data_IF_161050900843
#
_entry.id   IF_161050900843
#
_cell.length_a   1.000
_cell.length_b   1.000
_cell.length_c   1.000
_cell.angle_alpha   90.00
_cell.angle_beta   90.00
_cell.angle_gamma   90.00
#
_symmetry.space_group_name_H-M   'P 1'
#
loop_
_entity.id
_entity.type
_entity.pdbx_description
1 polymer ?
#
# COMPACT_ATOMS: atom_id res chain seq x y z
N UNK A 1 -20.38 -7.01 6.95
CA UNK A 1 -20.03 -6.20 8.27
C UNK A 1 -18.57 -6.23 8.36
N UNK A 2 -17.70 -5.55 7.78
CA UNK A 2 -16.52 -4.79 8.34
C UNK A 2 -15.78 -5.63 9.51
N UNK A 3 -15.11 -7.05 9.47
CA UNK A 3 -14.84 -7.71 10.80
C UNK A 3 -13.78 -7.13 10.93
N UNK A 4 -12.89 -6.14 10.24
CA UNK A 4 -11.51 -5.54 10.81
C UNK A 4 -10.93 -4.90 12.40
N UNK A 5 -12.33 -4.38 12.21
CA UNK A 5 -12.71 -3.07 13.44
C UNK A 5 -11.45 -1.89 13.22
N UNK A 6 -11.59 -1.84 12.15
CA UNK A 6 -10.97 -0.46 11.48
C UNK A 6 -11.74 0.35 11.31
N UNK A 7 -12.06 1.78 11.61
CA UNK A 7 -12.59 2.96 11.71
C UNK A 7 -12.19 4.05 10.53
N UNK A 8 -12.94 4.07 9.56
CA UNK A 8 -12.40 4.80 8.85
C UNK A 8 -12.63 6.71 9.12
N UNK A 9 -11.53 7.54 8.86
CA UNK A 9 -11.73 8.82 9.04
C UNK A 9 -13.26 9.58 8.91
N UNK A 10 -13.95 10.38 9.78
CA UNK A 10 -14.77 10.56 9.80
C UNK A 10 -15.06 11.91 8.51
N UNK A 11 -16.53 11.96 7.69
CA UNK A 11 -16.42 12.56 6.72
C UNK A 11 -15.84 11.77 5.51
N UNK A 12 -14.75 10.73 5.24
CA UNK A 12 -14.08 10.45 4.29
C UNK A 12 -14.49 9.16 3.93
N UNK A 13 -15.07 8.58 3.24
CA UNK A 13 -14.90 7.15 2.18
C UNK A 13 -13.96 7.25 1.04
N UNK A 14 -13.55 6.45 1.60
CA UNK A 14 -12.04 5.94 0.72
C UNK A 14 -12.51 5.48 -0.11
N UNK A 15 -12.48 5.90 -1.80
CA UNK A 15 -12.90 4.94 -2.82
C UNK A 15 -11.54 3.98 -3.08
N UNK A 16 -11.66 2.63 -2.85
CA UNK A 16 -11.36 1.80 -3.12
C UNK A 16 -11.19 1.15 -4.50
N UNK A 17 -10.47 0.56 -5.62
CA UNK A 17 -10.10 0.32 -6.88
C UNK A 17 -9.35 -1.12 -6.43
N UNK A 18 -10.21 -1.82 -7.20
CA UNK A 18 -9.50 -3.35 -7.76
C UNK A 18 -8.65 -3.52 -9.09
N UNK A 19 -7.42 -4.15 -9.06
CA UNK A 19 -6.50 -4.01 -10.40
C UNK A 19 -6.03 -5.29 -10.56
N UNK A 20 -5.65 -6.14 -11.05
CA UNK A 20 -4.61 -6.99 -11.54
C UNK A 20 -3.29 -6.53 -11.41
N UNK A 21 -2.51 -7.68 -10.70
CA UNK A 21 -1.22 -7.27 -10.72
C UNK A 21 -0.55 -8.51 -11.79
N UNK A 22 -0.47 -8.80 -13.08
CA UNK A 22 -0.01 -9.85 -13.58
C UNK A 22 1.32 -10.46 -13.34
N UNK A 23 1.80 -9.78 -13.27
CA UNK A 23 3.65 -10.16 -13.01
C UNK A 23 3.32 -11.19 -11.51
N UNK A 24 3.04 -11.24 -10.68
CA UNK A 24 2.62 -11.21 -9.57
C UNK A 24 1.22 -12.55 -9.31
N UNK A 25 0.86 -12.60 -10.39
CA UNK A 25 -0.50 -13.06 -10.26
C UNK A 25 -1.99 -12.83 -9.20
N UNK A 26 -1.86 -11.50 -8.94
CA UNK A 26 -2.73 -11.44 -7.68
C UNK A 26 -4.19 -10.26 -7.75
N UNK A 27 -4.38 -10.15 -7.40
CA UNK A 27 -5.46 -8.51 -7.46
C UNK A 27 -4.67 -8.20 -5.97
N UNK A 28 -4.90 -6.65 -6.52
CA UNK A 28 -4.62 -5.61 -5.67
C UNK A 28 -5.52 -4.66 -5.31
N UNK A 29 -6.11 -4.32 -4.27
CA UNK A 29 -7.18 -3.01 -3.72
C UNK A 29 -6.26 -2.10 -3.27
N UNK A 30 -6.51 -1.04 -3.90
CA UNK A 30 -6.00 0.50 -4.07
C UNK A 30 -6.50 1.30 -3.29
N UNK A 31 -6.40 2.77 -2.74
CA UNK A 31 -6.88 3.66 -2.11
C UNK A 31 -5.86 5.05 -2.35
N UNK A 32 -6.70 6.28 -3.00
CA UNK A 32 -5.87 7.35 -3.02
C UNK A 32 -5.61 8.34 -1.74
N UNK A 33 -4.72 8.41 -0.87
CA UNK A 33 -4.89 9.34 -0.25
C UNK A 33 -3.57 10.27 -0.16
N UNK A 34 -3.93 11.62 0.30
CA UNK A 34 -2.68 12.93 -0.52
C UNK A 34 -2.32 12.80 -1.51
N UNK A 35 -3.42 12.60 -2.69
CA UNK A 35 -2.45 12.24 -3.98
C UNK A 35 -1.70 11.03 -4.12
N UNK A 36 -1.60 10.32 -3.64
CA UNK A 36 -0.38 9.26 -3.78
C UNK A 36 -1.63 7.96 -3.93
N UNK A 37 -1.49 7.26 -4.32
CA UNK A 37 -1.84 5.63 -4.48
C UNK A 37 -1.17 4.93 -3.50
N UNK A 38 -2.14 3.80 -2.61
CA UNK A 38 -1.26 2.76 -1.41
C UNK A 38 -2.42 1.23 -2.09
N UNK A 39 -1.23 0.26 -2.38
CA UNK A 39 -1.98 -0.49 -2.80
C UNK A 39 -1.75 -1.99 -1.53
N UNK A 40 -2.68 -2.73 -0.97
CA UNK A 40 -2.80 -4.29 -0.70
C UNK A 40 -3.06 -5.39 -1.94
N UNK A 41 -2.05 -6.58 -1.53
CA UNK A 41 -1.97 -7.49 -2.39
C UNK A 41 -3.51 -8.42 -1.38
N UNK A 42 -4.32 -9.32 -2.79
CA UNK A 42 -5.29 -10.09 -2.13
C UNK A 42 -4.91 -11.44 -1.10
N UNK A 43 -3.87 -11.71 -1.87
CA UNK A 43 -3.29 -13.21 -1.23
C UNK A 43 -2.57 -13.15 -0.15
N UNK A 44 -2.19 -12.10 0.51
CA UNK A 44 -1.02 -12.52 1.36
C UNK A 44 -1.19 -11.18 2.39
N UNK A 45 -1.77 -9.79 2.03
CA UNK A 45 -2.49 -8.83 2.93
C UNK A 45 -1.29 -8.32 2.55
N UNK A 46 0.28 -8.03 1.89
CA UNK A 46 1.29 -7.37 2.08
C UNK A 46 0.70 -5.61 1.33
N UNK A 47 1.03 -5.17 1.79
CA UNK A 47 0.80 -3.52 1.31
C UNK A 47 2.64 -2.64 0.43
N UNK A 48 2.00 -1.72 -0.55
CA UNK A 48 3.44 -0.87 -0.72
C UNK A 48 4.13 0.08 0.07
N UNK A 49 4.67 -1.15 0.88
CA UNK A 49 5.56 0.11 2.38
C UNK A 49 6.25 1.31 2.03
N UNK A 50 6.45 1.53 0.50
CA UNK A 50 7.07 2.69 0.08
C UNK A 50 6.49 4.16 -0.08
N UNK A 51 4.95 3.74 -0.57
CA UNK A 51 3.30 4.64 -0.75
C UNK A 51 3.24 4.61 0.29
N UNK A 52 3.06 3.86 1.49
CA UNK A 52 2.58 4.08 2.55
C UNK A 52 3.43 5.02 3.76
N UNK A 53 4.60 4.70 3.58
CA UNK A 53 5.57 5.76 4.17
C UNK A 53 5.82 7.25 3.72
N UNK A 54 5.82 7.61 2.24
CA UNK A 54 5.66 8.51 1.36
C UNK A 54 3.79 9.43 1.93
N UNK A 55 2.93 8.79 2.02
CA UNK A 55 1.69 8.95 2.25
C UNK A 55 1.85 9.62 4.03
N UNK A 56 2.59 8.85 4.77
CA UNK A 56 2.51 9.25 6.12
C UNK A 56 3.32 10.83 6.16
N UNK A 57 4.17 11.10 5.29
CA UNK A 57 5.77 11.95 4.96
C UNK A 57 6.59 11.88 6.01
N UNK A 58 7.33 10.52 5.22
CA UNK A 58 8.44 10.06 6.10
C UNK A 58 9.40 10.44 5.33
N UNK A 59 10.62 11.51 5.37
CA UNK A 59 11.37 11.52 4.68
C UNK A 59 12.70 10.46 4.11
N UNK A 60 12.59 10.86 2.89
CA UNK A 60 13.12 9.48 2.01
C UNK A 60 14.53 8.32 2.65
N UNK A 61 15.40 9.45 3.51
CA UNK A 61 16.41 8.42 4.16
C UNK A 61 16.25 7.65 5.15
N UNK A 62 14.86 8.04 6.15
CA UNK A 62 14.28 7.81 7.11
C UNK A 62 13.48 6.33 7.21
N UNK A 63 12.59 6.69 5.79
CA UNK A 63 11.59 5.33 5.04
C UNK A 63 12.80 4.27 4.60
N UNK A 64 13.68 4.55 3.52
CA UNK A 64 15.04 3.31 3.40
C UNK A 64 14.95 2.40 4.49
N UNK A 65 15.87 3.46 6.07
CA UNK A 65 16.03 3.36 7.09
C UNK A 65 15.07 1.83 7.77
N UNK A 66 13.87 2.07 7.64
CA UNK A 66 12.69 1.74 8.24
C UNK A 66 12.42 0.35 7.27
N UNK A 67 11.96 0.72 5.38
CA UNK A 67 12.32 -0.49 4.78
C UNK A 67 13.46 -2.03 4.94
N UNK A 68 14.50 -1.28 5.02
CA UNK A 68 15.22 -2.02 5.51
C UNK A 68 15.72 -2.97 6.86
N UNK A 69 14.87 -2.23 7.48
CA UNK A 69 15.24 -2.79 8.95
C UNK A 69 13.60 -3.81 9.19
N UNK A 70 12.74 -3.92 7.89
CA UNK A 70 11.45 -4.50 8.04
C UNK A 70 11.59 -6.00 7.99
N UNK A 71 11.52 -7.16 9.07
CA UNK A 71 11.84 -8.14 8.88
C UNK A 71 10.90 -8.95 7.31
N UNK A 72 9.94 -8.54 7.59
CA UNK A 72 8.75 -9.28 6.31
C UNK A 72 8.87 -8.37 5.53
N UNK A 73 9.46 -8.48 4.69
CA UNK A 73 9.54 -7.80 3.48
C UNK A 73 9.55 -8.80 2.35
N UNK A 74 8.95 -7.95 0.64
CA UNK A 74 9.07 -8.95 -0.56
C UNK A 74 9.80 -7.42 -1.33
N UNK A 75 11.03 -7.28 -1.46
CA UNK A 75 10.71 -5.81 -2.50
C UNK A 75 11.31 -6.43 -3.91
N UNK A 76 10.48 -5.80 -4.57
CA UNK A 76 10.27 -5.57 -6.34
C UNK A 76 10.96 -4.15 -6.50
N UNK A 77 11.95 -4.43 -7.46
CA UNK A 77 12.61 -2.90 -8.05
C UNK A 77 11.76 -2.44 -9.22
N UNK A 78 10.92 -3.08 -9.70
CA UNK A 78 10.57 -2.22 -10.86
C UNK A 78 8.48 -2.94 -10.55
N UNK A 79 8.06 -2.08 -9.89
CA UNK A 79 5.93 -2.36 -10.03
C UNK A 79 5.82 -1.61 -11.13
N UNK A 80 4.65 -1.96 -11.43
CA UNK A 80 3.80 -1.34 -12.77
C UNK A 80 3.73 -0.04 -11.86
N UNK A 81 4.47 1.35 -12.88
CA UNK A 81 4.09 2.32 -12.35
C UNK A 81 2.48 3.24 -11.99
N UNK A 82 1.75 2.71 -12.17
CA UNK A 82 0.02 2.12 -12.16
C UNK A 82 -0.41 2.16 -10.77
N UNK A 83 1.01 1.45 -9.74
CA UNK A 83 0.70 1.14 -8.31
C UNK A 83 0.62 2.77 -7.71
#
# INVERSE_FOLDING_TARGET
MDTTGQIGPSGRISKASRMMWEDEGTWCFQVEANGRCVARREDNGMINGSRLLDVAGVTRGRRDGILKAEKQRHVIEIAPMHL
#
